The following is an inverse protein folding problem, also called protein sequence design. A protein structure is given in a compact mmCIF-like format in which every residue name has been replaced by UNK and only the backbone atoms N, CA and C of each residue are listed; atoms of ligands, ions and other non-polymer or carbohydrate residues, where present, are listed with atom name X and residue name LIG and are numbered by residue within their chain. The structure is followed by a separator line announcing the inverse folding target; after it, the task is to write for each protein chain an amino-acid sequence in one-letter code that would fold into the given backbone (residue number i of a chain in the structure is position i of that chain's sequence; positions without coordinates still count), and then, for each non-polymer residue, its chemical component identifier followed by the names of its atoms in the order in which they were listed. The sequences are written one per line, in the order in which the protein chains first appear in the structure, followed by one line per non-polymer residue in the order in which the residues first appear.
data_IF_769929946279
#
_entry.id   IF_769929946279
#
_cell.length_a   1.000
_cell.length_b   1.000
_cell.length_c   1.000
_cell.angle_alpha   90.00
_cell.angle_beta   90.00
_cell.angle_gamma   90.00
#
_symmetry.space_group_name_H-M   'P 1'
#
loop_
_entity.id
_entity.type
_entity.pdbx_description
1 polymer ?
#
# COMPACT_ATOMS: atom_id res chain seq x y z
N UNK A 1 -15.31 57.20 -50.87
CA UNK A 1 -14.91 57.84 -49.83
C UNK A 1 -15.78 56.97 -48.97
N UNK A 2 -15.12 55.63 -48.49
CA UNK A 2 -15.33 54.88 -47.40
C UNK A 2 -14.16 55.07 -46.93
N UNK A 3 -14.13 55.45 -45.23
CA UNK A 3 -13.22 55.27 -44.23
C UNK A 3 -13.65 54.67 -43.33
N UNK A 4 -13.04 53.15 -42.75
CA UNK A 4 -13.32 52.28 -41.95
C UNK A 4 -11.86 52.47 -41.48
N UNK A 5 -11.68 53.22 -40.16
CA UNK A 5 -10.73 53.26 -39.33
C UNK A 5 -10.76 52.48 -38.31
N UNK A 6 -9.95 51.43 -38.09
CA UNK A 6 -9.50 50.53 -37.69
C UNK A 6 -10.33 50.65 -35.91
N UNK A 7 -10.42 49.73 -35.27
CA UNK A 7 -10.68 49.28 -33.43
C UNK A 7 -9.60 49.01 -33.23
N UNK A 8 -9.15 49.61 -31.91
CA UNK A 8 -7.83 49.10 -31.51
C UNK A 8 -7.77 47.47 -30.83
N UNK A 9 -6.68 46.72 -31.45
CA UNK A 9 -6.43 45.33 -31.24
C UNK A 9 -5.69 45.62 -29.65
N UNK A 10 -6.63 45.40 -28.59
CA UNK A 10 -6.48 45.28 -27.21
C UNK A 10 -5.76 43.91 -27.42
N UNK A 11 -4.02 44.51 -27.25
CA UNK A 11 -2.96 43.35 -26.81
C UNK A 11 -3.15 43.43 -25.52
N UNK A 12 -3.52 42.05 -25.47
CA UNK A 12 -3.27 41.40 -24.06
C UNK A 12 -2.28 40.94 -23.42
N UNK A 13 -1.01 41.44 -23.42
CA UNK A 13 0.15 41.17 -22.76
C UNK A 13 -0.49 40.10 -21.55
N UNK A 14 0.06 39.33 -22.53
CA UNK A 14 0.34 37.84 -21.37
C UNK A 14 1.82 37.78 -20.77
N UNK A 15 2.20 38.69 -19.68
CA UNK A 15 3.15 38.76 -18.98
C UNK A 15 2.85 38.03 -17.85
N UNK A 16 3.01 36.55 -17.99
CA UNK A 16 3.26 35.59 -17.11
C UNK A 16 4.43 35.68 -16.96
N UNK A 17 5.66 36.13 -16.43
CA UNK A 17 7.12 35.77 -16.49
C UNK A 17 7.12 34.17 -16.42
N UNK A 18 8.33 34.13 -17.36
CA UNK A 18 8.33 32.61 -17.76
C UNK A 18 8.74 31.94 -16.14
N UNK A 19 7.77 31.26 -15.92
CA UNK A 19 8.47 30.29 -14.51
C UNK A 19 9.37 29.11 -14.64
N UNK A 20 10.46 28.91 -13.73
CA UNK A 20 11.75 28.31 -14.13
C UNK A 20 10.82 26.56 -14.04
N UNK A 21 11.30 25.90 -15.08
CA UNK A 21 10.87 24.50 -14.74
C UNK A 21 11.07 23.75 -13.46
N UNK A 22 11.63 24.16 -12.61
CA UNK A 22 11.50 24.08 -11.34
C UNK A 22 10.16 24.49 -9.90
N UNK A 23 9.75 26.03 -10.71
CA UNK A 23 8.73 26.19 -10.12
C UNK A 23 7.19 25.68 -10.91
N UNK A 24 7.18 25.29 -11.96
CA UNK A 24 6.22 24.85 -12.06
C UNK A 24 6.34 23.63 -11.71
N UNK A 25 7.10 22.39 -11.66
CA UNK A 25 7.06 21.11 -10.78
C UNK A 25 6.50 21.14 -9.83
N UNK A 26 6.88 22.63 -8.64
CA UNK A 26 6.95 22.73 -7.29
C UNK A 26 4.82 23.10 -7.86
N UNK A 27 4.53 23.86 -8.70
CA UNK A 27 3.42 24.17 -8.54
C UNK A 27 2.39 22.78 -8.86
N UNK A 28 3.29 22.27 -9.86
CA UNK A 28 2.05 20.89 -10.48
C UNK A 28 2.03 19.95 -8.95
N UNK A 29 3.25 19.98 -8.37
CA UNK A 29 3.19 18.66 -7.45
C UNK A 29 1.98 19.77 -6.24
N UNK A 30 1.65 20.91 -6.17
CA UNK A 30 0.54 21.27 -5.00
C UNK A 30 -1.05 21.10 -6.07
N UNK A 31 -0.93 20.99 -7.49
CA UNK A 31 -2.05 20.49 -7.83
C UNK A 31 -2.41 18.92 -7.61
N UNK A 32 -1.44 17.80 -8.03
CA UNK A 32 -1.64 16.51 -7.59
C UNK A 32 -1.88 16.47 -6.22
N UNK A 33 -1.11 17.48 -5.24
CA UNK A 33 -1.44 16.77 -3.92
C UNK A 33 -3.24 17.24 -3.71
N UNK A 34 -3.56 18.32 -3.92
CA UNK A 34 -5.37 18.50 -4.43
C UNK A 34 -5.74 17.09 -4.96
N UNK A 35 -5.75 16.93 -6.28
CA UNK A 35 -6.35 15.83 -7.00
C UNK A 35 -6.19 14.59 -6.37
N UNK A 36 -5.18 14.27 -5.47
CA UNK A 36 -5.18 13.28 -4.59
C UNK A 36 -5.88 13.01 -3.44
N UNK A 37 -6.37 14.25 -2.62
CA UNK A 37 -7.17 14.54 -1.86
C UNK A 37 -8.52 13.96 -2.33
N UNK A 38 -8.87 14.83 -3.22
CA UNK A 38 -10.38 14.03 -3.87
C UNK A 38 -10.40 12.24 -4.27
N UNK A 39 -9.26 12.21 -4.62
CA UNK A 39 -9.07 10.16 -5.10
C UNK A 39 -7.80 10.15 -5.53
N UNK A 40 -7.68 9.61 -4.20
CA UNK A 40 -6.32 8.90 -3.86
C UNK A 40 -5.78 7.90 -4.60
N UNK A 41 -7.01 6.85 -5.13
CA UNK A 41 -6.64 6.04 -6.10
C UNK A 41 -6.68 6.44 -7.34
N UNK A 42 -6.71 7.50 -7.92
CA UNK A 42 -6.66 7.96 -9.43
C UNK A 42 -4.97 7.64 -10.07
N UNK A 43 -4.63 6.86 -10.51
CA UNK A 43 -4.63 5.97 -11.48
C UNK A 43 -3.28 6.81 -12.61
N UNK A 44 -3.97 8.19 -13.24
CA UNK A 44 -3.58 9.09 -14.05
C UNK A 44 -2.46 10.10 -13.23
N UNK A 45 -3.04 10.08 -11.82
CA UNK A 45 -2.65 11.27 -11.45
C UNK A 45 -1.28 10.28 -10.64
N UNK A 46 -1.27 9.47 -10.21
CA UNK A 46 -0.53 8.84 -9.56
C UNK A 46 1.05 8.90 -10.99
N UNK A 47 0.51 8.27 -12.38
CA UNK A 47 1.13 8.27 -13.25
C UNK A 47 2.11 9.56 -13.27
N UNK A 48 0.97 10.93 -13.49
CA UNK A 48 1.79 12.32 -13.77
C UNK A 48 2.64 13.15 -12.73
N UNK A 49 2.23 12.36 -11.16
CA UNK A 49 3.09 12.91 -10.26
C UNK A 49 4.87 11.71 -11.00
N UNK A 50 4.59 10.91 -10.76
CA UNK A 50 6.23 9.96 -11.18
C UNK A 50 6.72 10.38 -12.15
N UNK A 51 5.83 10.67 -13.10
CA UNK A 51 6.83 11.72 -14.75
C UNK A 51 7.36 12.72 -13.84
N UNK A 52 6.73 13.84 -13.14
CA UNK A 52 7.09 14.94 -12.61
C UNK A 52 8.13 14.44 -11.90
N UNK A 53 8.01 13.61 -10.82
CA UNK A 53 9.52 13.25 -10.12
C UNK A 53 10.36 12.58 -10.97
N UNK A 54 10.46 12.22 -12.41
CA UNK A 54 11.26 11.63 -13.05
C UNK A 54 12.24 12.73 -13.85
N UNK A 55 12.09 13.85 -13.50
CA UNK A 55 12.37 14.70 -14.34
C UNK A 55 13.20 15.66 -13.81
N UNK A 56 14.60 15.89 -14.62
CA UNK A 56 16.20 16.26 -13.96
C UNK A 56 15.87 17.46 -13.07
N UNK A 57 14.97 18.78 -13.38
CA UNK A 57 14.63 19.56 -12.92
C UNK A 57 13.78 19.31 -11.31
N UNK A 58 13.41 18.42 -11.02
CA UNK A 58 13.03 17.99 -10.07
C UNK A 58 14.61 17.58 -9.21
N UNK A 59 14.72 18.45 -8.41
CA UNK A 59 15.93 18.76 -7.10
C UNK A 59 15.28 17.91 -5.55
N UNK A 60 14.07 18.43 -5.43
CA UNK A 60 13.38 17.23 -4.05
C UNK A 60 14.38 16.08 -3.57
N UNK A 61 14.19 16.19 -2.75
CA UNK A 61 14.16 14.57 -2.07
C UNK A 61 13.07 14.10 -1.88
N UNK A 62 12.92 13.20 -2.74
CA UNK A 62 11.45 12.70 -3.28
C UNK A 62 11.43 11.00 -2.72
N UNK A 63 12.73 10.57 -1.76
CA UNK A 63 11.78 9.68 -0.69
C UNK A 63 11.10 10.40 0.69
N UNK A 64 11.56 11.54 0.80
CA UNK A 64 10.97 12.15 2.06
C UNK A 64 9.75 12.65 1.68
N UNK A 65 9.73 13.02 0.58
CA UNK A 65 8.09 13.45 0.05
C UNK A 65 7.03 12.23 -0.42
N UNK A 66 7.72 10.92 -0.95
CA UNK A 66 6.96 10.13 -0.95
C UNK A 66 6.40 9.23 0.66
N UNK A 67 7.19 9.33 1.62
CA UNK A 67 6.79 9.21 3.11
C UNK A 67 5.83 10.20 3.51
N UNK A 68 6.00 11.49 3.01
CA UNK A 68 4.86 12.16 3.69
C UNK A 68 3.42 12.49 3.34
N UNK A 69 3.58 12.04 1.99
CA UNK A 69 2.31 11.67 0.78
C UNK A 69 2.03 10.44 1.45
N UNK A 70 2.93 9.17 1.33
CA UNK A 70 1.46 8.25 1.92
C UNK A 70 1.21 7.68 3.44
N UNK A 71 2.08 8.68 3.69
CA UNK A 71 1.31 8.63 5.69
C UNK A 71 0.31 9.55 5.53
N UNK A 72 0.12 11.25 5.11
CA UNK A 72 -0.83 11.73 4.84
C UNK A 72 -2.35 10.95 4.31
N UNK A 73 -2.26 9.96 3.36
CA UNK A 73 -3.13 9.65 2.35
C UNK A 73 -3.82 8.28 3.13
N UNK A 74 -2.67 7.38 4.24
CA UNK A 74 -3.16 6.44 4.73
C UNK A 74 -3.76 7.15 6.07
N UNK A 75 -3.54 8.39 6.76
CA UNK A 75 -4.14 8.94 7.89
C UNK A 75 -5.33 9.50 7.13
N UNK A 76 -5.73 9.61 5.98
CA UNK A 76 -6.82 10.46 5.21
C UNK A 76 -7.94 9.13 5.25
N UNK A 77 -7.38 7.62 4.64
CA UNK A 77 -7.88 6.50 4.48
C UNK A 77 -7.10 5.46 3.95
N UNK A 78 -7.28 4.88 5.45
CA UNK A 78 -6.40 3.44 5.54
C UNK A 78 -6.87 2.41 4.34
N UNK A 79 -7.40 2.57 3.86
CA UNK A 79 -8.06 1.64 2.65
C UNK A 79 -7.26 2.03 1.29
N UNK A 80 -7.01 3.00 1.00
CA UNK A 80 -5.77 3.44 0.51
C UNK A 80 -4.73 2.84 -0.17
N UNK A 81 -5.00 1.51 -1.03
CA UNK A 81 -3.82 0.50 -1.69
C UNK A 81 -3.05 1.59 -2.03
N UNK A 82 -3.21 2.45 -3.41
CA UNK A 82 -2.01 3.36 -3.63
C UNK A 82 -0.72 4.13 -2.62
N UNK A 83 -1.35 4.29 -1.82
CA UNK A 83 -0.35 5.06 -0.39
C UNK A 83 0.36 4.02 -0.08
N UNK A 84 -0.41 2.95 0.28
CA UNK A 84 0.10 1.61 1.26
C UNK A 84 1.19 1.19 -0.24
N UNK A 85 1.04 1.19 -1.57
CA UNK A 85 1.73 0.55 -2.22
C UNK A 85 3.59 1.76 -2.68
N UNK A 86 2.70 2.52 -2.59
CA UNK A 86 4.00 4.09 -2.36
C UNK A 86 4.80 3.64 -1.36
N UNK A 87 4.41 3.59 -0.14
CA UNK A 87 5.14 2.85 0.96
C UNK A 87 6.25 1.92 0.85
N UNK A 88 5.45 0.80 0.30
CA UNK A 88 6.01 0.12 0.26
C UNK A 88 7.25 -0.20 -0.81
N UNK A 89 7.43 0.99 -1.43
CA UNK A 89 8.34 1.39 -2.86
C UNK A 89 9.88 2.10 -2.08
N UNK A 90 9.51 2.92 -1.10
CA UNK A 90 10.92 3.40 0.25
C UNK A 90 11.63 1.92 0.49
N UNK A 91 13.27 2.13 0.42
CA UNK A 91 14.17 1.76 0.60
C UNK A 91 14.98 1.54 1.76
N UNK A 92 14.35 2.65 2.99
CA UNK A 92 14.69 3.04 4.09
C UNK A 92 13.92 2.42 5.43
N UNK A 93 12.74 1.69 5.51
CA UNK A 93 11.86 1.90 6.20
C UNK A 93 12.48 0.77 7.52
N UNK A 94 11.83 0.50 8.30
CA UNK A 94 12.01 -0.02 9.65
C UNK A 94 10.76 -0.75 9.91
N UNK A 95 10.94 -2.14 9.62
CA UNK A 95 9.93 -3.20 9.45
C UNK A 95 9.20 -3.28 10.88
N UNK A 96 9.91 -2.77 12.24
CA UNK A 96 8.72 -2.70 13.21
C UNK A 96 8.00 -1.62 13.43
N UNK A 97 8.28 -0.39 12.91
CA UNK A 97 7.76 0.77 12.95
C UNK A 97 6.23 0.71 12.04
N UNK A 98 6.99 0.19 10.64
CA UNK A 98 5.94 -0.06 9.71
C UNK A 98 4.52 -1.32 10.37
N UNK A 99 5.57 -2.02 10.76
CA UNK A 99 4.39 -3.48 11.22
C UNK A 99 3.20 -2.64 12.67
N UNK A 100 3.99 -1.81 13.71
CA UNK A 100 2.75 -1.03 14.45
C UNK A 100 2.08 -0.50 13.70
N UNK A 101 2.33 0.49 12.60
CA UNK A 101 1.30 0.92 11.81
C UNK A 101 0.31 0.74 11.17
N UNK A 102 0.93 -0.86 10.41
CA UNK A 102 -0.39 -1.90 10.25
C UNK A 102 -1.22 -2.50 10.94
N UNK A 103 -1.06 -2.76 12.51
CA UNK A 103 -1.21 -3.21 13.24
C UNK A 103 -2.38 -2.68 13.52
N UNK A 104 -2.50 -1.06 14.30
CA UNK A 104 -3.74 -0.52 14.26
C UNK A 104 -4.52 -0.31 13.04
N UNK A 105 -4.07 -0.23 11.82
CA UNK A 105 -5.20 -0.60 10.78
C UNK A 105 -6.25 -1.52 10.65
N UNK A 106 -5.36 -2.86 10.91
CA UNK A 106 -6.26 -3.90 10.61
C UNK A 106 -7.06 -4.61 11.46
N UNK A 107 -7.30 -3.65 13.19
CA UNK A 107 -7.34 -3.95 14.48
C UNK A 107 -8.81 -2.93 14.19
N UNK A 108 -8.82 -1.54 13.17
CA UNK A 108 -9.60 -0.88 13.23
C UNK A 108 -10.65 -1.44 12.08
N UNK A 109 -9.99 -2.09 10.79
CA UNK A 109 -10.95 -3.32 9.96
C UNK A 109 -10.10 -4.18 9.25
N UNK A 110 -10.47 -5.13 9.91
CA UNK A 110 -10.05 -6.46 9.82
C UNK A 110 -10.84 -7.18 8.59
N UNK A 111 -11.06 -6.64 7.90
CA UNK A 111 -11.65 -6.74 6.27
C UNK A 111 -11.01 -6.06 5.43
N UNK A 112 -10.29 -5.03 5.87
CA UNK A 112 -9.64 -4.30 4.75
C UNK A 112 -8.56 -4.88 4.05
N UNK A 113 -8.44 -5.39 2.69
CA UNK A 113 -7.91 -6.00 1.78
C UNK A 113 -5.89 -4.98 1.77
N UNK A 114 -6.24 -3.74 1.84
CA UNK A 114 -5.14 -3.11 1.38
C UNK A 114 -4.44 -3.35 2.40
N UNK A 115 -4.87 -2.86 3.73
CA UNK A 115 -4.08 -3.46 4.95
C UNK A 115 -3.23 -4.66 5.06
N UNK A 116 -3.97 -5.63 4.77
CA UNK A 116 -3.44 -7.56 4.77
C UNK A 116 -2.49 -7.04 3.84
N UNK A 117 -2.54 -6.66 2.54
CA UNK A 117 -1.42 -6.69 1.63
C UNK A 117 -0.06 -6.06 1.92
N UNK A 118 0.03 -5.09 2.40
CA UNK A 118 1.09 -4.08 2.73
C UNK A 118 1.66 -5.21 4.10
N UNK A 119 0.87 -5.83 5.16
CA UNK A 119 1.35 -6.82 5.97
C UNK A 119 2.23 -7.75 5.80
N UNK A 120 1.26 -8.21 4.57
CA UNK A 120 2.07 -9.46 3.98
C UNK A 120 3.21 -9.39 3.23
N UNK A 121 3.58 -7.74 2.57
CA UNK A 121 4.03 -7.84 1.92
C UNK A 121 5.84 -8.08 3.12
N UNK A 122 5.32 -7.24 4.26
CA UNK A 122 6.57 -6.63 5.12
C UNK A 122 6.90 -8.02 5.30
N UNK A 123 6.27 -9.03 6.08
CA UNK A 123 5.94 -10.48 6.88
C UNK A 123 6.73 -11.04 6.11
N UNK A 124 6.87 -11.33 4.33
CA UNK A 124 7.19 -11.94 2.95
C UNK A 124 8.04 -11.22 2.58
N UNK A 125 8.04 -10.72 1.76
CA UNK A 125 8.87 -9.97 0.59
C UNK A 125 9.65 -8.81 1.18
N UNK A 126 9.59 -8.28 2.19
CA UNK A 126 10.62 -6.68 2.66
C UNK A 126 11.61 -7.66 3.42
N UNK A 127 11.38 -8.92 3.62
CA UNK A 127 12.65 -9.64 4.45
C UNK A 127 12.94 -10.38 3.91
N UNK A 128 12.92 -10.54 2.54
CA UNK A 128 14.02 -11.20 1.45
C UNK A 128 13.53 -11.97 0.06
N UNK A 129 13.99 -12.43 -0.67
CA UNK A 129 13.52 -12.90 -1.89
C UNK A 129 13.04 -14.71 -0.95
N UNK A 130 12.28 -14.85 -0.03
CA UNK A 130 12.25 -16.09 0.56
C UNK A 130 11.23 -16.86 -0.72
N UNK A 131 12.19 -17.59 -1.15
CA UNK A 131 11.22 -18.80 -1.88
C UNK A 131 10.46 -19.83 -1.25
N UNK A 132 9.44 -20.66 -1.74
CA UNK A 132 9.18 -21.90 -0.95
C UNK A 132 9.90 -22.50 -0.12
N UNK A 133 10.53 -23.19 0.65
CA UNK A 133 11.36 -23.80 1.40
C UNK A 133 12.56 -23.55 1.83
N UNK A 134 13.40 -22.19 1.70
CA UNK A 134 14.21 -21.58 2.05
C UNK A 134 13.75 -21.08 3.73
N UNK A 135 14.81 -21.38 4.53
CA UNK A 135 14.93 -21.19 5.74
C UNK A 135 14.41 -19.61 6.42
N UNK A 136 13.79 -19.51 7.61
CA UNK A 136 13.39 -17.82 8.14
C UNK A 136 14.80 -17.75 8.83
N UNK A 137 15.51 -17.12 9.08
CA UNK A 137 16.34 -15.87 10.00
C UNK A 137 16.02 -16.40 11.49
N UNK A 138 16.43 -15.90 12.52
CA UNK A 138 15.64 -15.93 14.32
C UNK A 138 14.60 -14.91 13.68
N UNK A 139 15.17 -13.83 13.30
CA UNK A 139 14.91 -12.57 13.54
C UNK A 139 13.35 -12.23 12.49
N UNK A 140 13.51 -12.86 11.54
CA UNK A 140 11.88 -13.11 10.86
C UNK A 140 11.20 -14.28 11.79
N UNK A 141 11.86 -14.91 12.21
CA UNK A 141 11.25 -15.76 13.23
C UNK A 141 10.49 -15.22 14.59
N UNK A 142 10.94 -14.74 15.28
CA UNK A 142 10.43 -13.61 15.96
C UNK A 142 8.92 -12.20 15.26
N UNK A 143 9.55 -12.34 14.24
CA UNK A 143 8.85 -11.37 13.89
C UNK A 143 7.68 -11.87 13.35
N UNK A 144 7.50 -13.12 13.02
CA UNK A 144 6.24 -14.23 12.23
C UNK A 144 5.05 -14.42 13.62
N UNK A 145 6.07 -14.48 15.24
CA UNK A 145 5.87 -15.29 16.03
C UNK A 145 4.55 -13.96 16.81
N UNK A 146 5.83 -12.92 16.91
CA UNK A 146 5.07 -11.52 16.89
C UNK A 146 3.64 -10.73 16.75
N UNK A 147 3.59 -11.34 15.03
CA UNK A 147 2.52 -10.84 14.29
C UNK A 147 1.49 -12.03 14.56
N UNK A 148 2.29 -13.48 14.44
CA UNK A 148 0.84 -14.19 14.65
C UNK A 148 0.16 -14.36 16.16
N UNK A 149 0.76 -14.12 16.93
CA UNK A 149 -0.12 -13.39 18.08
C UNK A 149 -0.77 -12.59 18.47
N UNK A 150 -0.60 -11.06 17.50
CA UNK A 150 -1.04 -10.17 17.29
C UNK A 150 -2.59 -10.80 16.50
N UNK A 151 -2.37 -11.84 15.44
CA UNK A 151 -3.03 -12.17 14.69
C UNK A 151 -4.63 -12.98 15.60
N UNK A 152 -4.03 -13.70 16.31
CA UNK A 152 -4.88 -14.42 17.22
C UNK A 152 -5.20 -13.44 18.06
N UNK A 153 -5.42 -13.19 18.86
CA UNK A 153 -5.95 -11.67 19.41
C UNK A 153 -7.18 -11.29 18.94
N UNK A 154 -6.42 -10.45 17.62
CA UNK A 154 -7.85 -10.16 16.33
C UNK A 154 -8.97 -11.19 16.13
N UNK A 155 -8.34 -12.22 16.12
CA UNK A 155 -9.41 -13.41 15.85
C UNK A 155 -10.18 -14.00 17.19
N UNK A 156 -9.32 -13.33 18.20
CA UNK A 156 -10.50 -13.92 19.47
C UNK A 156 -11.94 -12.69 19.35
N UNK A 157 -11.79 -11.74 18.74
CA UNK A 157 -12.81 -10.52 18.58
C UNK A 157 -13.50 -10.67 17.56
N UNK A 158 -12.77 -10.93 16.52
CA UNK A 158 -13.28 -10.94 15.38
C UNK A 158 -13.22 -12.14 14.43
N UNK A 159 -13.61 -13.48 14.75
CA UNK A 159 -13.06 -14.50 14.42
C UNK A 159 -13.58 -14.68 12.73
N UNK A 160 -14.07 -14.15 11.98
CA UNK A 160 -14.82 -14.13 10.80
C UNK A 160 -13.47 -13.51 9.84
N UNK A 161 -13.05 -12.66 10.56
CA UNK A 161 -12.19 -11.85 9.55
C UNK A 161 -10.90 -12.96 8.66
N UNK A 162 -11.64 -13.17 7.62
CA UNK A 162 -11.08 -13.53 6.42
C UNK A 162 -9.30 -13.63 6.21
N UNK A 163 -9.00 -12.28 6.50
CA UNK A 163 -7.55 -12.16 5.97
C UNK A 163 -7.29 -12.58 7.12
N UNK A 164 -7.17 -12.31 8.62
CA UNK A 164 -6.54 -12.52 9.89
C UNK A 164 -6.75 -13.87 9.60
N UNK A 165 -7.54 -14.96 9.18
CA UNK A 165 -7.27 -16.74 9.42
C UNK A 165 -6.43 -16.82 8.20
N UNK A 166 -6.36 -16.19 6.91
CA UNK A 166 -5.60 -16.09 6.20
C UNK A 166 -3.83 -16.30 6.52
N UNK A 167 -3.64 -15.04 7.28
CA UNK A 167 -2.43 -14.85 6.88
C UNK A 167 -1.95 -15.70 8.51
N UNK A 168 -2.61 -16.32 9.75
CA UNK A 168 -2.68 -16.73 10.48
C UNK A 168 -2.21 -18.25 10.12
N UNK A 169 -3.00 -18.97 9.04
CA UNK A 169 -2.45 -20.51 8.23
C UNK A 169 -0.93 -20.01 7.45
N UNK A 170 -1.09 -18.98 6.94
CA UNK A 170 0.37 -19.12 6.28
C UNK A 170 1.75 -18.74 7.44
N UNK A 171 1.28 -18.09 8.76
CA UNK A 171 2.89 -18.06 9.42
C UNK A 171 3.09 -19.65 10.19
N UNK A 172 1.49 -19.77 10.49
CA UNK A 172 1.49 -21.36 10.73
C UNK A 172 2.38 -22.19 9.93
N UNK A 173 2.13 -22.07 8.76
CA UNK A 173 3.14 -23.12 7.82
C UNK A 173 4.46 -22.54 7.62
N UNK A 174 4.46 -21.57 8.08
CA UNK A 174 6.07 -20.99 8.02
C UNK A 174 6.97 -21.39 9.04
N UNK A 175 6.50 -20.95 10.47
CA UNK A 175 6.94 -22.15 11.37
C UNK A 175 6.90 -22.77 11.74
N UNK A 176 5.85 -23.96 11.55
CA UNK A 176 5.91 -25.35 11.59
C UNK A 176 4.96 -25.76 10.77
N UNK A 177 5.61 -26.12 9.82
CA UNK A 177 4.63 -26.61 8.55
C UNK A 177 3.90 -28.04 8.94
N UNK A 178 4.78 -29.72 10.03
CA UNK A 178 3.99 -30.46 10.51
C UNK A 178 3.37 -30.41 11.02
N UNK A 179 3.67 -29.43 12.57
CA UNK A 179 2.87 -29.88 13.13
C UNK A 179 1.98 -28.77 13.41
N UNK A 180 1.59 -28.17 12.74
CA UNK A 180 0.08 -27.26 12.92
C UNK A 180 -0.58 -27.42 11.30
N UNK A 181 -0.25 -28.48 10.90
CA UNK A 181 -0.96 -29.02 9.48
C UNK A 181 -2.67 -28.91 9.39
N UNK A 182 -2.98 -29.49 10.73
CA UNK A 182 -4.48 -29.64 10.78
C UNK A 182 -5.31 -28.63 11.51
N UNK A 183 -4.58 -28.01 12.21
CA UNK A 183 -4.69 -26.51 12.41
C UNK A 183 -5.25 -25.51 11.64
N UNK A 184 -4.17 -25.18 10.49
CA UNK A 184 -4.25 -25.07 9.01
C UNK A 184 -5.27 -25.42 8.31
N UNK A 185 -5.06 -26.91 7.96
CA UNK A 185 -6.67 -27.38 7.42
C UNK A 185 -8.19 -26.85 8.15
N UNK A 186 -8.21 -26.66 9.08
CA UNK A 186 -9.05 -26.44 10.05
C UNK A 186 -9.70 -24.68 9.66
N UNK A 187 -8.40 -23.88 9.19
CA UNK A 187 -8.88 -22.58 9.02
C UNK A 187 -9.04 -22.81 7.86
N UNK A 188 -8.46 -23.51 6.80
CA UNK A 188 -8.45 -23.26 5.09
C UNK A 188 -10.41 -24.10 5.18
N UNK A 189 -10.60 -24.59 6.09
CA UNK A 189 -12.06 -25.17 5.78
C UNK A 189 -12.93 -24.29 6.18
N UNK A 190 -12.94 -23.61 7.19
CA UNK A 190 -13.60 -22.25 8.01
C UNK A 190 -13.29 -20.97 7.04
N UNK A 191 -12.66 -20.60 6.43
CA UNK A 191 -12.55 -19.71 4.86
C UNK A 191 -13.32 -19.91 4.17
N UNK A 192 -13.36 -21.11 3.53
CA UNK A 192 -14.87 -21.96 2.20
C UNK A 192 -16.39 -21.13 2.63
N UNK A 193 -16.38 -21.14 4.45
CA UNK A 193 -17.67 -20.89 4.61
C UNK A 193 -17.64 -19.09 5.12
N UNK A 194 -16.82 -18.78 5.27
CA UNK A 194 -16.46 -17.18 5.72
C UNK A 194 -16.42 -16.39 4.09
N UNK A 195 -15.84 -16.56 3.35
CA UNK A 195 -15.30 -16.49 1.87
C UNK A 195 -16.27 -17.05 0.92
N UNK A 196 -17.26 -17.85 1.05
CA UNK A 196 -17.41 -18.70 -0.74
C UNK A 196 -17.46 -18.03 -2.28
N UNK A 197 -17.30 -17.00 -2.34
CA UNK A 197 -16.28 -16.37 -3.86
C UNK A 197 -15.03 -16.84 -4.07
N UNK A 198 -14.50 -17.23 -2.69
CA UNK A 198 -12.91 -17.86 -2.88
C UNK A 198 -12.66 -19.22 -2.85
N UNK A 199 -13.78 -20.15 -2.62
CA UNK A 199 -13.85 -21.72 -1.93
C UNK A 199 -13.02 -22.30 -3.27
N UNK A 200 -12.47 -21.85 -4.54
CA UNK A 200 -11.65 -22.52 -5.03
C UNK A 200 -10.32 -22.48 -4.84
N UNK A 201 -10.08 -21.19 -4.57
CA UNK A 201 -8.47 -20.75 -4.23
C UNK A 201 -8.44 -21.83 -2.76
N UNK A 202 -9.22 -22.04 -1.70
CA UNK A 202 -9.25 -22.61 -0.45
C UNK A 202 -9.03 -23.66 -0.91
N UNK A 203 -9.64 -24.55 -1.88
CA UNK A 203 -9.64 -26.07 -2.19
C UNK A 203 -8.18 -26.31 -2.62
N UNK A 204 -7.54 -25.32 -3.88
CA UNK A 204 -6.70 -26.06 -4.39
C UNK A 204 -5.58 -25.92 -3.05
N UNK A 205 -5.43 -24.83 -2.37
CA UNK A 205 -4.74 -24.98 -1.19
C UNK A 205 -4.28 -26.03 -0.16
N UNK A 206 -5.56 -26.51 0.06
CA UNK A 206 -5.80 -28.09 0.66
C UNK A 206 -5.33 -29.08 -0.21
N UNK A 207 -5.64 -29.01 -1.49
CA UNK A 207 -5.27 -30.13 -2.60
C UNK A 207 -3.06 -29.96 -2.46
N UNK A 208 -3.07 -28.79 -3.22
CA UNK A 208 -1.47 -28.90 -2.94
C UNK A 208 -0.47 -29.59 -1.76
N UNK A 209 0.00 -30.59 -2.89
CA UNK A 209 0.95 -31.66 -1.77
C UNK A 209 2.29 -30.53 -1.17
#
# INVERSE_FOLDING_TARGET
MSSAQDAPEGGATNDRAEQTPEELIASELGVIDKLLSYDGRNFHVWNYRAFLLSHPAYKGDKTKLDRETSQRLIDQNFSNYSAWHLRSTLKDLDVHEELELVRQAYYTEPNDQSVWQYHNWLTIAAQGKHKLGDEYTPEQVSILKEELASVEELLQVEPEAKYALLTKAKFLRALDREGSRDEVRSIFLKLEEVDPLRRGFYQDWLEAK
#
